data_IF_325610441825
#
_entry.id   IF_325610441825
#
_cell.length_a   1.000
_cell.length_b   1.000
_cell.length_c   1.000
_cell.angle_alpha   90.00
_cell.angle_beta   90.00
_cell.angle_gamma   90.00
#
_symmetry.space_group_name_H-M   'P 1'
#
loop_
_entity.id
_entity.type
_entity.pdbx_description
1 polymer ?
#
# COMPACT_ATOMS: atom_id res chain seq x y z
N UNK A 1 9.25 -4.82 4.31
CA UNK A 1 8.27 -5.68 3.75
C UNK A 1 7.18 -6.44 4.45
N UNK A 2 6.22 -5.39 4.90
CA UNK A 2 5.15 -6.63 6.07
C UNK A 2 4.39 -6.87 5.12
N UNK A 3 3.38 -7.80 5.41
CA UNK A 3 2.52 -8.79 4.78
C UNK A 3 1.19 -8.86 5.70
N UNK A 4 -0.02 -8.60 4.81
CA UNK A 4 -1.02 -8.18 5.35
C UNK A 4 -1.96 -8.64 4.95
N UNK A 5 -3.31 -9.20 5.32
CA UNK A 5 -4.66 -9.74 5.11
C UNK A 5 -5.28 -8.55 4.39
N UNK A 6 -6.39 -8.64 3.70
CA UNK A 6 -7.48 -8.03 3.34
C UNK A 6 -7.76 -6.80 4.91
N UNK A 7 -8.51 -7.90 5.29
CA UNK A 7 -8.58 -7.36 6.24
C UNK A 7 -8.15 -6.29 7.65
N UNK A 8 -6.78 -6.97 8.01
CA UNK A 8 -5.74 -6.33 8.75
C UNK A 8 -5.15 -4.88 7.32
N UNK A 9 -4.87 -5.19 6.08
CA UNK A 9 -4.52 -3.91 5.63
C UNK A 9 -5.56 -2.89 5.46
N UNK A 10 -6.89 -2.67 5.52
CA UNK A 10 -7.99 -2.15 5.82
C UNK A 10 -7.99 -1.38 7.32
N UNK A 11 -7.17 -1.63 8.29
CA UNK A 11 -7.45 -1.73 9.14
C UNK A 11 -5.89 -0.97 10.24
N UNK A 12 -4.89 -1.61 9.27
CA UNK A 12 -3.39 -0.93 9.81
C UNK A 12 -2.89 0.19 9.60
N UNK A 13 -3.37 0.24 7.51
CA UNK A 13 -2.95 0.86 6.56
C UNK A 13 -4.22 1.98 6.50
N UNK A 14 -5.45 1.88 6.15
CA UNK A 14 -6.27 2.90 5.73
C UNK A 14 -7.05 3.29 7.12
N UNK A 15 -6.42 2.67 8.42
CA UNK A 15 -7.12 2.79 9.76
C UNK A 15 -9.12 3.08 9.64
N UNK A 16 -8.89 1.40 9.06
CA UNK A 16 -10.47 1.54 9.24
C UNK A 16 -11.56 2.05 8.38
N UNK A 17 -10.65 3.26 7.37
CA UNK A 17 -11.56 4.04 6.16
C UNK A 17 -11.80 2.90 5.35
N UNK A 18 -11.24 2.05 4.88
CA UNK A 18 -12.06 1.13 4.31
C UNK A 18 -12.45 -0.13 4.87
N UNK A 19 -12.91 -0.90 4.20
CA UNK A 19 -13.52 -2.27 4.06
C UNK A 19 -12.36 -3.45 3.43
N UNK A 20 -12.28 -4.67 4.06
CA UNK A 20 -11.81 -5.37 3.88
C UNK A 20 -12.31 -5.80 1.61
N UNK A 21 -13.49 -5.83 1.86
CA UNK A 21 -14.56 -5.87 0.64
C UNK A 21 -14.11 -4.83 -0.52
N UNK A 22 -13.53 -3.86 0.63
CA UNK A 22 -12.93 -2.73 -0.72
C UNK A 22 -12.00 -2.96 -1.06
N UNK A 23 -11.15 -3.62 -0.46
CA UNK A 23 -9.67 -3.58 -0.29
C UNK A 23 -9.65 -4.87 -1.69
N UNK A 24 -10.62 -5.96 -1.31
CA UNK A 24 -10.64 -7.08 -2.18
C UNK A 24 -10.85 -6.47 -4.21
N UNK A 25 -11.87 -5.58 -3.72
CA UNK A 25 -12.35 -5.12 -4.89
C UNK A 25 -11.00 -4.35 -5.78
N UNK A 26 -10.10 -3.59 -4.79
CA UNK A 26 -8.71 -2.93 -5.77
C UNK A 26 -7.95 -4.01 -6.24
N UNK A 27 -7.77 -5.16 -5.11
CA UNK A 27 -7.02 -6.04 -5.45
C UNK A 27 -7.51 -6.48 -7.41
N UNK A 28 -9.13 -6.78 -7.14
CA UNK A 28 -9.24 -7.53 -8.75
C UNK A 28 -9.27 -6.61 -9.90
N UNK A 29 -9.37 -5.33 -9.19
CA UNK A 29 -9.36 -4.35 -10.17
C UNK A 29 -8.12 -3.56 -10.81
N UNK A 30 -6.96 -4.25 -10.04
CA UNK A 30 -5.56 -3.98 -10.31
C UNK A 30 -5.26 -2.35 -10.15
N UNK A 31 -6.39 -1.80 -8.61
CA UNK A 31 -6.14 -0.63 -8.39
C UNK A 31 -5.03 -0.49 -7.16
N UNK A 32 -4.41 -1.10 -6.75
CA UNK A 32 -3.42 -1.12 -5.39
C UNK A 32 -2.46 -0.53 -6.02
N UNK A 33 -2.41 0.28 -4.46
CA UNK A 33 -1.06 1.23 -4.16
C UNK A 33 0.24 0.65 -4.85
N UNK A 34 1.35 1.64 -5.39
CA UNK A 34 2.11 1.04 -6.28
C UNK A 34 3.74 0.50 -5.11
N UNK A 35 3.62 0.79 -3.59
CA UNK A 35 4.16 0.34 -2.72
C UNK A 35 3.41 -0.92 -2.07
N UNK A 36 2.80 -1.44 -3.35
CA UNK A 36 1.88 -3.09 -2.67
C UNK A 36 1.90 -3.79 -3.54
N UNK A 37 2.44 -5.29 -3.52
CA UNK A 37 2.29 -6.35 -4.18
C UNK A 37 1.10 -7.11 -3.59
N UNK A 38 0.66 -7.82 -4.51
CA UNK A 38 -0.10 -8.88 -3.90
C UNK A 38 -0.12 -9.86 -4.59
N UNK A 39 -0.61 -11.02 -3.46
CA UNK A 39 -0.51 -12.60 -3.94
C UNK A 39 -1.76 -13.09 -3.79
N UNK A 40 -1.88 -14.08 -3.97
CA UNK A 40 -3.07 -14.76 -4.18
C UNK A 40 -2.63 -16.22 -3.72
N UNK A 41 -3.02 -16.76 -2.51
CA UNK A 41 -2.18 -18.08 -2.05
C UNK A 41 -3.67 -19.38 -2.73
N UNK A 42 -2.67 -20.68 -3.15
CA UNK A 42 -3.58 -21.60 -3.40
C UNK A 42 -5.07 -21.69 -3.06
N UNK A 43 -5.37 -21.41 -1.36
CA UNK A 43 -6.18 -21.46 -0.88
C UNK A 43 -7.13 -20.57 -0.85
N UNK A 44 -6.97 -19.32 -2.10
CA UNK A 44 -8.22 -18.48 -2.34
C UNK A 44 -8.21 -16.86 -1.87
N UNK A 45 -6.43 -17.07 -0.26
CA UNK A 45 -6.65 -15.77 0.52
C UNK A 45 -5.68 -14.71 -0.18
N UNK A 46 -5.60 -13.66 -0.40
CA UNK A 46 -5.30 -12.39 -0.79
C UNK A 46 -4.17 -11.90 0.43
N UNK A 47 -2.48 -12.18 -0.07
CA UNK A 47 -1.65 -11.21 0.65
C UNK A 47 -1.34 -10.17 -0.04
N UNK A 48 -1.43 -9.30 0.94
CA UNK A 48 -0.61 -7.98 0.03
C UNK A 48 0.72 -7.70 0.93
N UNK A 49 1.61 -7.56 0.39
CA UNK A 49 2.91 -7.42 0.44
C UNK A 49 3.30 -5.76 0.44
N UNK A 50 3.09 -5.24 1.22
CA UNK A 50 3.81 -3.51 1.17
C UNK A 50 5.32 -3.60 1.81
N UNK A 51 5.89 -2.73 0.88
CA UNK A 51 6.92 -2.20 0.92
C UNK A 51 6.85 -0.86 1.23
N UNK A 52 6.65 -1.10 2.49
CA UNK A 52 8.12 0.19 3.13
C UNK A 52 8.96 1.14 3.04
N UNK A 53 9.26 1.13 1.94
CA UNK A 53 10.35 1.88 0.73
C UNK A 53 9.93 3.12 1.43
N UNK A 54 10.93 4.14 2.47
CA UNK A 54 10.06 5.40 2.90
C UNK A 54 10.18 6.16 1.98
N UNK A 55 9.96 6.35 0.76
CA UNK A 55 9.64 7.95 0.07
C UNK A 55 9.03 8.47 0.91
N UNK A 56 9.30 9.09 1.95
CA UNK A 56 8.33 9.81 2.83
C UNK A 56 8.10 11.07 1.94
N UNK A 57 7.05 11.49 2.00
CA UNK A 57 6.72 12.77 1.32
C UNK A 57 7.34 13.98 1.71
N UNK A 58 8.35 14.07 2.32
CA UNK A 58 8.99 15.19 3.12
C UNK A 58 10.51 14.61 2.43
N UNK A 59 11.05 13.95 2.12
CA UNK A 59 12.32 13.56 1.00
C UNK A 59 11.92 13.98 -0.26
N UNK A 60 10.42 14.20 -0.92
CA UNK A 60 10.58 14.23 -2.06
C UNK A 60 10.30 15.62 -2.10
N UNK A 61 9.32 16.20 -1.04
CA UNK A 61 9.71 17.69 -0.71
C UNK A 61 10.95 18.47 -0.30
N UNK A 62 12.00 17.69 0.08
CA UNK A 62 13.16 17.88 0.38
C UNK A 62 14.13 17.99 -1.19
N UNK A 63 13.94 17.41 -2.03
CA UNK A 63 15.15 17.07 -3.00
C UNK A 63 14.08 18.16 -4.01
N UNK A 64 12.95 18.17 -3.74
CA UNK A 64 12.16 19.68 -4.69
C UNK A 64 12.45 21.01 -4.11
N UNK A 65 12.95 20.84 -3.02
CA UNK A 65 13.53 22.35 -2.07
C UNK A 65 14.87 22.46 -2.54
N UNK A 66 15.59 21.31 -2.89
CA UNK A 66 17.34 21.28 -2.92
C UNK A 66 17.58 21.64 -4.22
N UNK A 67 16.58 21.45 -5.54
CA UNK A 67 16.54 21.51 -6.59
C UNK A 67 16.37 23.09 -6.93
N UNK A 68 15.52 23.42 -6.36
CA UNK A 68 14.75 25.16 -6.85
C UNK A 68 16.07 25.52 -5.90
N UNK A 69 16.96 25.61 -5.30
CA UNK A 69 17.91 26.41 -4.28
C UNK A 69 19.13 26.49 -5.04
N UNK A 70 19.66 25.74 -6.14
CA UNK A 70 20.64 25.31 -7.26
C UNK A 70 20.64 26.29 -8.50
#
# INVERSE_FOLDING_TARGET
>A
MKTYKPNEYAVEVWFGKVTDKTIRNWIKAGKMPSNTKVEKTPGGQYLIHVNDAPKSNSQTLLDMMKAKAA
#
